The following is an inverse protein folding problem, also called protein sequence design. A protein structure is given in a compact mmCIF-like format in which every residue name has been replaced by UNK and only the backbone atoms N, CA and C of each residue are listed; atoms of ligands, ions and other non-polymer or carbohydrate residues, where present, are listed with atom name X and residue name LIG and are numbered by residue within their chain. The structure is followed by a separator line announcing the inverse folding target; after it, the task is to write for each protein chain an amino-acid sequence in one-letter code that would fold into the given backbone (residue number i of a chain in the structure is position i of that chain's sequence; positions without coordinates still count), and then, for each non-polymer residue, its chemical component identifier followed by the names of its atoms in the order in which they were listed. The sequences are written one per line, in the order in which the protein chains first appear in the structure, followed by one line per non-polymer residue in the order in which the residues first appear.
data_IF_700309058235
#
_entry.id   IF_700309058235
#
_cell.length_a   1.000
_cell.length_b   1.000
_cell.length_c   1.000
_cell.angle_alpha   90.00
_cell.angle_beta   90.00
_cell.angle_gamma   90.00
#
_symmetry.space_group_name_H-M   'P 1'
#
loop_
_entity.id
_entity.type
_entity.pdbx_description
1 polymer ?
#
# COMPACT_ATOMS: atom_id res chain seq x y z
N UNK A 1 12.27 -4.78 62.30
CA UNK A 1 13.34 -5.14 61.42
C UNK A 1 13.09 -6.27 60.77
N UNK A 2 12.30 -5.73 59.61
CA UNK A 2 12.53 -6.70 58.71
C UNK A 2 12.21 -6.31 56.85
N UNK A 3 13.37 -6.94 56.36
CA UNK A 3 14.19 -6.53 55.21
C UNK A 3 13.32 -6.68 54.33
N UNK A 4 12.80 -6.27 53.17
CA UNK A 4 12.16 -6.29 51.84
C UNK A 4 12.93 -6.87 50.80
N UNK A 5 13.19 -7.92 50.05
CA UNK A 5 13.79 -8.25 49.17
C UNK A 5 13.22 -7.91 48.06
N UNK A 6 14.52 -6.98 47.76
CA UNK A 6 14.00 -7.11 46.14
C UNK A 6 14.54 -7.91 44.88
N UNK A 7 13.57 -8.06 44.10
CA UNK A 7 14.13 -9.18 43.07
C UNK A 7 14.52 -8.07 41.83
N UNK A 8 15.68 -8.07 41.19
CA UNK A 8 16.17 -7.19 40.10
C UNK A 8 15.77 -8.55 38.88
N UNK A 9 14.96 -7.47 37.83
CA UNK A 9 15.23 -8.43 36.22
C UNK A 9 13.57 -8.28 35.85
N UNK A 10 13.60 -7.08 35.00
CA UNK A 10 12.49 -6.76 34.63
C UNK A 10 13.67 -6.07 33.66
N UNK A 11 13.93 -6.51 32.25
CA UNK A 11 14.59 -5.96 31.20
C UNK A 11 13.41 -5.55 30.37
N UNK A 12 13.18 -4.25 30.17
CA UNK A 12 12.23 -4.01 28.76
C UNK A 12 12.40 -4.58 27.57
N UNK A 13 11.64 -4.99 27.19
CA UNK A 13 11.35 -5.57 26.00
C UNK A 13 11.02 -4.61 25.02
N UNK A 14 12.28 -4.26 23.97
CA UNK A 14 12.57 -3.29 23.07
C UNK A 14 11.61 -3.81 21.99
N UNK A 15 10.64 -3.00 21.99
CA UNK A 15 9.65 -3.58 20.84
C UNK A 15 10.23 -3.46 19.54
N UNK A 16 10.93 -4.55 18.86
CA UNK A 16 11.21 -4.59 17.22
C UNK A 16 10.11 -4.41 16.63
N UNK A 17 10.66 -3.80 15.65
CA UNK A 17 9.18 -3.05 14.75
C UNK A 17 9.60 -4.52 13.30
N UNK A 18 8.18 -4.39 13.29
CA UNK A 18 7.69 -5.76 12.79
C UNK A 18 8.50 -6.28 11.48
N UNK A 19 8.82 -7.37 11.18
CA UNK A 19 9.86 -8.69 10.71
C UNK A 19 9.46 -7.66 9.30
N UNK A 20 10.06 -7.31 8.46
CA UNK A 20 10.60 -6.56 6.75
C UNK A 20 10.46 -8.05 6.10
N UNK A 21 9.43 -8.38 5.77
CA UNK A 21 8.82 -9.14 4.66
C UNK A 21 9.89 -9.34 3.51
N UNK A 22 10.34 -10.84 3.63
CA UNK A 22 11.30 -10.96 2.07
C UNK A 22 10.14 -10.63 1.14
N UNK A 23 10.38 -10.19 0.17
CA UNK A 23 9.82 -10.30 -1.13
C UNK A 23 10.54 -11.26 -2.09
N UNK A 24 9.56 -12.28 -2.00
CA UNK A 24 9.88 -13.80 -3.45
C UNK A 24 9.75 -12.89 -5.15
N UNK A 25 10.55 -13.03 -5.52
CA UNK A 25 10.95 -12.57 -6.60
C UNK A 25 10.48 -13.90 -7.65
N UNK A 26 9.56 -13.76 -8.03
CA UNK A 26 9.00 -14.74 -9.28
C UNK A 26 9.97 -13.67 -10.67
N UNK A 27 11.25 -14.40 -10.77
CA UNK A 27 11.89 -14.24 -12.11
C UNK A 27 11.44 -14.84 -13.14
N UNK A 28 10.63 -14.53 -13.50
CA UNK A 28 9.81 -14.86 -15.57
C UNK A 28 11.20 -13.85 -16.52
N UNK A 29 11.90 -14.11 -16.81
CA UNK A 29 12.49 -13.97 -17.94
C UNK A 29 12.10 -14.60 -18.63
N UNK A 30 11.47 -13.50 -20.20
CA UNK A 30 10.86 -14.08 -20.75
C UNK A 30 11.65 -13.13 -21.99
N UNK A 31 12.86 -14.11 -22.88
CA UNK A 31 13.34 -13.71 -23.63
C UNK A 31 12.53 -13.63 -24.89
N UNK A 32 12.15 -12.99 -25.67
CA UNK A 32 11.44 -13.18 -26.73
C UNK A 32 12.73 -12.01 -27.60
N UNK A 33 13.52 -12.82 -28.55
CA UNK A 33 14.11 -12.18 -29.75
C UNK A 33 12.94 -12.30 -31.03
N UNK A 34 12.47 -11.35 -31.71
CA UNK A 34 11.95 -10.96 -32.93
C UNK A 34 12.42 -9.96 -34.03
N UNK A 35 13.32 -10.07 -34.30
CA UNK A 35 13.73 -9.36 -35.77
C UNK A 35 12.40 -9.35 -36.32
N UNK A 36 11.90 -7.92 -37.13
CA UNK A 36 11.54 -7.98 -38.52
C UNK A 36 11.29 -6.19 -38.86
N UNK A 37 12.18 -5.76 -39.70
CA UNK A 37 11.81 -5.45 -40.73
C UNK A 37 10.96 -4.29 -40.62
N UNK A 38 11.40 -2.92 -40.97
CA UNK A 38 10.67 -1.53 -41.53
C UNK A 38 9.89 -1.52 -43.02
N UNK A 39 9.25 -1.37 -43.40
CA UNK A 39 9.01 -0.47 -44.39
C UNK A 39 8.16 0.88 -43.73
N UNK A 40 8.75 2.03 -44.36
CA UNK A 40 8.23 3.39 -44.20
C UNK A 40 6.98 3.29 -45.19
N UNK A 41 5.45 3.52 -44.62
CA UNK A 41 4.61 4.51 -45.36
C UNK A 41 4.37 6.21 -45.12
N UNK A 42 4.74 7.01 -45.31
CA UNK A 42 4.41 8.25 -45.29
C UNK A 42 3.13 8.57 -45.76
N UNK A 43 2.19 9.16 -45.19
CA UNK A 43 0.89 9.65 -46.18
C UNK A 43 -0.32 10.56 -44.99
N UNK A 44 0.13 11.77 -45.25
CA UNK A 44 -0.22 13.05 -44.60
C UNK A 44 -1.59 12.91 -44.95
N UNK A 45 -1.99 13.57 -43.78
CA UNK A 45 -4.09 13.73 -43.36
C UNK A 45 -3.86 14.19 -42.91
N UNK A 46 -4.22 15.72 -43.11
CA UNK A 46 -4.60 16.75 -41.68
C UNK A 46 -6.09 16.90 -41.96
N UNK A 47 -6.95 16.40 -40.83
CA UNK A 47 -8.37 16.55 -40.44
C UNK A 47 -8.79 17.05 -38.67
N UNK A 48 -8.38 18.64 -38.96
CA UNK A 48 -9.43 18.79 -37.67
C UNK A 48 -10.64 18.34 -37.76
N UNK A 49 -11.20 17.86 -36.40
CA UNK A 49 -12.47 17.89 -35.91
C UNK A 49 -13.28 18.18 -34.54
N UNK A 50 -14.14 18.46 -33.85
CA UNK A 50 -14.22 19.83 -33.15
C UNK A 50 -14.19 19.48 -31.65
N UNK A 51 -13.83 20.49 -30.97
CA UNK A 51 -14.26 20.80 -29.54
C UNK A 51 -15.27 20.33 -28.52
N UNK A 52 -14.99 18.83 -27.89
CA UNK A 52 -15.38 19.00 -27.15
C UNK A 52 -15.38 19.40 -25.27
N UNK A 53 -15.95 20.91 -25.60
CA UNK A 53 -16.59 21.10 -24.02
C UNK A 53 -17.79 20.04 -24.04
N UNK A 54 -17.87 19.78 -22.82
CA UNK A 54 -19.34 19.43 -21.67
C UNK A 54 -19.61 17.84 -21.38
N UNK A 55 -18.48 17.49 -20.49
CA UNK A 55 -18.73 16.79 -19.41
C UNK A 55 -18.12 16.90 -18.58
N UNK A 56 -18.38 17.69 -17.21
CA UNK A 56 -17.77 17.67 -16.20
C UNK A 56 -18.14 16.26 -15.90
N UNK A 57 -16.63 15.40 -15.73
CA UNK A 57 -16.73 14.08 -15.40
C UNK A 57 -17.36 13.39 -14.10
N UNK A 58 -18.37 12.89 -13.77
CA UNK A 58 -18.28 12.13 -12.32
C UNK A 58 -16.58 11.77 -12.49
N UNK A 59 -16.21 12.31 -10.65
CA UNK A 59 -15.15 11.12 -10.65
C UNK A 59 -15.46 9.76 -10.98
N UNK A 60 -14.30 9.13 -11.94
CA UNK A 60 -14.02 8.08 -12.02
C UNK A 60 -13.94 7.38 -10.96
N UNK A 61 -14.95 6.12 -10.40
CA UNK A 61 -14.31 5.48 -9.81
C UNK A 61 -13.17 5.07 -8.96
N UNK A 62 -12.37 5.37 -8.66
CA UNK A 62 -10.48 4.55 -8.18
C UNK A 62 -10.70 2.64 -8.47
N UNK A 63 -9.86 2.12 -9.46
CA UNK A 63 -9.91 1.41 -9.73
C UNK A 63 -8.78 0.27 -8.93
N UNK A 64 -9.77 -0.90 -8.10
CA UNK A 64 -8.87 -1.47 -7.81
C UNK A 64 -7.38 -2.00 -8.50
N UNK A 65 -6.56 -2.02 -8.10
CA UNK A 65 -5.14 -2.00 -8.27
C UNK A 65 -4.69 -3.36 -7.92
N UNK A 66 -4.70 -4.23 -9.34
CA UNK A 66 -4.30 -5.91 -9.54
C UNK A 66 -3.01 -6.11 -10.10
N UNK A 67 -2.22 -6.35 -9.45
CA UNK A 67 -0.66 -7.00 -10.04
C UNK A 67 -1.02 -7.54 -11.15
N UNK A 68 -0.22 -7.70 -12.12
CA UNK A 68 -0.43 -8.57 -13.59
C UNK A 68 -0.78 -9.96 -13.72
N UNK A 69 0.22 -10.63 -11.93
CA UNK A 69 -0.20 -12.33 -12.09
C UNK A 69 -1.88 -12.58 -11.64
N UNK A 70 -2.71 -11.49 -11.24
CA UNK A 70 -3.67 -11.75 -10.63
C UNK A 70 -5.14 -11.70 -11.42
N UNK A 71 -5.21 -13.00 -12.60
CA UNK A 71 -6.49 -13.10 -13.33
C UNK A 71 -7.60 -13.44 -12.48
N UNK A 72 -8.06 -13.66 -11.25
CA UNK A 72 -8.61 -14.17 -10.32
C UNK A 72 -9.50 -13.23 -9.83
N UNK A 73 -9.12 -11.87 -10.21
CA UNK A 73 -10.02 -10.51 -9.75
C UNK A 73 -10.55 -9.82 -11.14
N UNK A 74 -11.74 -10.43 -11.40
CA UNK A 74 -12.72 -9.92 -12.41
C UNK A 74 -12.49 -8.55 -13.32
N UNK A 75 -12.98 -8.07 -13.92
CA UNK A 75 -12.78 -6.81 -14.20
C UNK A 75 -13.84 -5.70 -13.61
N UNK A 76 -14.89 -6.62 -12.80
CA UNK A 76 -16.01 -5.84 -12.21
C UNK A 76 -15.42 -5.57 -10.47
N UNK A 77 -14.12 -5.93 -9.98
CA UNK A 77 -13.64 -6.10 -8.97
C UNK A 77 -13.94 -7.38 -8.31
N UNK A 78 -14.62 -8.04 -8.82
CA UNK A 78 -15.04 -9.41 -7.95
C UNK A 78 -13.77 -10.46 -7.86
N UNK A 79 -13.84 -10.81 -6.30
CA UNK A 79 -12.95 -11.89 -6.37
C UNK A 79 -13.10 -13.19 -6.79
N UNK A 80 -12.42 -13.74 -7.50
CA UNK A 80 -12.52 -15.59 -7.46
C UNK A 80 -11.74 -16.46 -6.81
N UNK A 81 -12.64 -16.76 -5.71
CA UNK A 81 -11.68 -17.53 -4.71
C UNK A 81 -12.24 -18.64 -4.18
N UNK A 82 -12.41 -19.63 -3.18
CA UNK A 82 -12.76 -20.76 -2.72
C UNK A 82 -13.82 -20.25 -1.46
N UNK A 83 -14.40 -21.13 -1.21
CA UNK A 83 -15.60 -20.74 0.17
C UNK A 83 -14.45 -20.59 1.50
N UNK A 84 -14.07 -21.14 2.00
CA UNK A 84 -12.78 -20.96 2.79
C UNK A 84 -11.96 -19.90 2.88
N UNK A 85 -11.37 -18.86 1.67
CA UNK A 85 -10.90 -17.44 1.77
C UNK A 85 -12.20 -16.87 2.24
N UNK A 86 -13.37 -17.21 1.44
CA UNK A 86 -14.59 -16.18 1.55
C UNK A 86 -14.86 -16.34 3.06
N UNK A 87 -14.88 -17.10 3.58
CA UNK A 87 -15.27 -17.43 5.01
C UNK A 87 -14.60 -16.72 5.94
N UNK A 88 -13.19 -16.70 6.01
CA UNK A 88 -12.15 -15.99 6.39
C UNK A 88 -12.26 -14.28 6.27
N UNK A 89 -12.69 -13.89 4.89
CA UNK A 89 -12.48 -12.55 4.77
C UNK A 89 -14.09 -12.19 5.64
N UNK A 90 -15.24 -12.62 5.57
CA UNK A 90 -16.71 -12.46 6.23
C UNK A 90 -16.09 -12.48 7.87
N UNK A 91 -15.04 -13.57 7.88
CA UNK A 91 -15.08 -13.50 9.58
C UNK A 91 -13.96 -12.55 10.33
N UNK A 92 -12.88 -11.83 9.63
CA UNK A 92 -11.80 -11.11 9.72
C UNK A 92 -12.06 -9.93 9.70
N UNK A 93 -13.39 -9.64 8.14
CA UNK A 93 -13.42 -7.91 8.21
C UNK A 93 -12.62 -7.38 7.42
N UNK A 94 -11.68 -8.23 6.76
CA UNK A 94 -10.50 -7.76 5.81
C UNK A 94 -11.23 -7.63 4.73
N UNK A 95 -10.71 -6.47 3.94
CA UNK A 95 -11.11 -6.25 3.07
C UNK A 95 -10.08 -6.68 1.77
N UNK A 96 -10.51 -6.79 0.45
CA UNK A 96 -9.47 -7.19 -0.36
C UNK A 96 -9.45 -6.02 -1.84
N UNK A 97 -10.18 -5.61 -1.55
CA UNK A 97 -10.83 -4.41 -2.50
C UNK A 97 -9.97 -3.06 -2.20
N UNK A 98 -8.66 -2.77 -2.39
CA UNK A 98 -7.53 -1.69 -1.87
C UNK A 98 -8.14 -0.37 -2.90
N UNK A 99 -9.67 -0.15 -3.78
CA UNK A 99 -10.43 1.20 -4.21
C UNK A 99 -10.91 1.45 -3.08
N UNK A 100 -11.53 1.09 -1.98
CA UNK A 100 -12.01 1.09 -1.07
C UNK A 100 -11.46 2.10 -0.20
N UNK A 101 -10.30 2.37 -0.35
CA UNK A 101 -9.01 3.45 0.43
C UNK A 101 -9.13 4.94 -0.47
N UNK A 102 -9.80 5.66 0.58
CA UNK A 102 -9.91 7.56 -0.29
C UNK A 102 -8.87 8.14 0.12
N UNK A 103 -8.81 9.07 -0.77
CA UNK A 103 -7.82 9.46 -0.97
C UNK A 103 -7.14 10.38 0.04
N UNK A 104 -6.59 10.63 0.96
CA UNK A 104 -6.02 11.22 1.75
C UNK A 104 -5.64 12.69 1.51
N UNK A 105 -5.89 13.80 1.37
CA UNK A 105 -5.53 14.96 1.49
C UNK A 105 -5.01 15.75 2.55
N UNK A 106 -3.52 15.99 1.85
CA UNK A 106 -2.50 16.23 3.03
C UNK A 106 -3.14 17.86 3.22
N UNK A 107 -3.67 18.58 2.88
CA UNK A 107 -3.86 20.02 3.12
C UNK A 107 -3.30 20.79 2.86
N UNK A 108 -2.69 21.86 3.62
CA UNK A 108 -1.10 22.50 2.89
C UNK A 108 -0.42 22.14 2.16
N UNK A 109 0.19 21.26 2.88
CA UNK A 109 1.15 20.06 2.30
C UNK A 109 1.14 19.19 0.90
N UNK A 110 0.17 19.00 0.91
CA UNK A 110 -0.37 19.04 -0.48
C UNK A 110 0.74 18.77 -1.80
N UNK A 111 0.46 20.41 -1.79
CA UNK A 111 1.40 20.89 -3.55
C UNK A 111 2.65 20.74 -2.92
N UNK A 112 3.74 20.26 -1.94
CA UNK A 112 5.31 20.23 -1.25
C UNK A 112 5.05 18.63 -1.31
N UNK A 113 4.20 17.81 -0.93
CA UNK A 113 4.40 16.67 -0.50
C UNK A 113 4.27 16.02 -2.45
N UNK A 114 3.60 16.56 -3.16
CA UNK A 114 3.21 16.07 -4.65
C UNK A 114 4.40 16.47 -5.37
N UNK A 115 5.07 17.79 -5.52
CA UNK A 115 6.47 17.72 -6.38
C UNK A 115 7.75 17.04 -6.15
N UNK A 116 7.52 17.21 -4.70
CA UNK A 116 8.79 16.09 -3.83
C UNK A 116 8.50 14.35 -4.22
N UNK A 117 7.31 14.13 -4.07
CA UNK A 117 7.18 12.67 -4.59
C UNK A 117 6.12 12.28 -5.19
N UNK A 118 5.53 12.67 -5.90
CA UNK A 118 4.50 12.48 -7.15
C UNK A 118 4.17 11.19 -6.69
N UNK A 119 3.03 10.85 -5.32
CA UNK A 119 2.45 9.31 -5.09
C UNK A 119 1.60 10.07 -4.84
N UNK A 120 0.43 8.74 -4.64
CA UNK A 120 -1.20 8.76 -3.96
C UNK A 120 -1.40 8.11 -3.08
N UNK A 121 -1.37 8.97 -1.99
CA UNK A 121 -1.79 8.25 -0.76
C UNK A 121 -3.30 8.08 -0.53
N UNK A 122 -3.68 7.15 -0.19
CA UNK A 122 -5.01 6.72 0.36
C UNK A 122 -5.45 5.89 1.88
N UNK A 123 -6.17 6.40 2.28
CA UNK A 123 -6.35 6.04 3.94
C UNK A 123 -8.02 4.55 3.96
N UNK A 124 -7.95 4.21 4.89
CA UNK A 124 -9.41 3.43 5.00
C UNK A 124 -9.27 2.96 6.29
N UNK A 125 -10.41 3.26 7.36
CA UNK A 125 -10.64 2.46 8.56
C UNK A 125 -10.62 0.87 8.68
N UNK A 126 -10.91 0.77 7.28
CA UNK A 126 -10.28 -1.07 6.88
C UNK A 126 -9.43 -1.43 7.13
N UNK A 127 -9.03 -2.77 7.45
CA UNK A 127 -7.96 -3.71 7.45
C UNK A 127 -8.26 -4.00 5.75
N UNK A 128 -7.07 -3.38 5.02
CA UNK A 128 -7.30 -4.13 3.03
C UNK A 128 -6.02 -4.83 3.17
N UNK A 129 -6.13 -5.55 2.37
CA UNK A 129 -5.07 -6.84 1.86
C UNK A 129 -3.93 -6.44 0.95
N UNK A 130 -2.84 -7.01 0.49
CA UNK A 130 -1.67 -6.13 -0.26
C UNK A 130 -2.00 -6.58 -1.56
N UNK A 131 -1.76 -6.31 -2.06
CA UNK A 131 -2.65 -6.56 -3.42
C UNK A 131 -2.03 -7.57 -4.23
N UNK A 132 -0.50 -7.86 -3.53
CA UNK A 132 0.01 -8.47 -4.19
C UNK A 132 -0.10 -10.46 -3.71
N UNK A 133 -0.55 -10.40 -2.55
CA UNK A 133 -1.10 -11.58 -1.77
C UNK A 133 -1.88 -11.94 -2.34
N UNK A 134 -2.85 -11.04 -3.09
CA UNK A 134 -4.37 -11.49 -4.13
C UNK A 134 -3.88 -12.92 -4.34
N UNK A 135 -2.78 -13.30 -5.44
CA UNK A 135 -2.59 -14.63 -5.94
C UNK A 135 -2.76 -15.53 -5.06
N UNK A 136 -1.93 -16.02 -3.87
CA UNK A 136 -2.14 -16.49 -2.92
C UNK A 136 -4.04 -17.28 -2.51
N UNK A 137 -4.82 -15.96 -2.96
CA UNK A 137 -6.09 -16.18 -2.56
C UNK A 137 -6.58 -17.14 -3.83
N UNK A 138 -6.15 -17.78 -4.74
CA UNK A 138 -6.58 -18.02 -6.30
C UNK A 138 -6.37 -19.54 -5.83
N UNK A 139 -8.39 -19.91 -6.18
CA UNK A 139 -8.80 -21.72 -6.80
C UNK A 139 -7.26 -22.46 -6.58
N UNK A 140 -7.33 -23.33 -6.15
CA UNK A 140 -6.03 -24.07 -7.09
C UNK A 140 -4.64 -24.24 -6.35
N UNK A 141 -4.53 -23.00 -6.03
CA UNK A 141 -3.37 -22.74 -5.36
C UNK A 141 -3.12 -22.25 -3.76
N UNK A 142 -2.83 -23.86 -3.40
CA UNK A 142 -3.27 -23.99 -1.44
C UNK A 142 -1.76 -23.90 -0.71
N UNK A 143 -0.83 -23.91 -0.94
CA UNK A 143 0.40 -24.34 -0.27
C UNK A 143 0.57 -23.19 0.57
N UNK A 144 0.47 -21.78 0.16
CA UNK A 144 0.56 -20.56 0.83
C UNK A 144 -0.10 -19.99 1.97
N UNK A 145 -1.77 -20.80 1.36
CA UNK A 145 -2.45 -19.65 1.77
C UNK A 145 -3.11 -20.17 3.43
N UNK A 146 -3.08 -21.07 3.91
CA UNK A 146 -3.24 -21.28 5.72
C UNK A 146 -1.88 -20.43 5.98
N UNK A 147 -0.68 -20.11 5.50
CA UNK A 147 0.55 -19.00 6.42
C UNK A 147 -0.26 -18.09 6.06
N UNK A 148 -0.52 -17.49 4.48
CA UNK A 148 -1.36 -16.07 4.64
C UNK A 148 -2.16 -15.90 5.54
N UNK A 149 -3.29 -16.73 5.98
CA UNK A 149 -4.69 -16.50 6.50
C UNK A 149 -4.25 -16.37 8.03
N UNK A 150 -3.26 -17.36 8.46
CA UNK A 150 -2.61 -17.32 9.97
C UNK A 150 -1.49 -16.03 9.94
N UNK A 151 -1.13 -15.32 9.00
CA UNK A 151 0.09 -14.11 9.42
C UNK A 151 -1.48 -13.20 9.61
N UNK A 152 -2.23 -12.32 8.10
CA UNK A 152 -3.39 -11.50 8.41
C UNK A 152 -4.04 -11.87 9.74
N UNK A 153 -4.40 -13.20 10.57
CA UNK A 153 -5.48 -12.83 11.55
C UNK A 153 -3.68 -12.11 13.03
N UNK A 154 -3.15 -12.81 12.72
CA UNK A 154 -2.15 -11.96 13.78
C UNK A 154 -1.60 -10.90 13.71
N UNK A 155 -1.70 -10.09 12.37
CA UNK A 155 -1.90 -8.81 12.10
C UNK A 155 -2.55 -7.88 11.95
N UNK A 156 -4.39 -8.60 12.44
CA UNK A 156 -5.22 -8.06 12.80
C UNK A 156 -5.16 -7.87 14.30
N UNK A 157 -4.21 -8.66 14.94
CA UNK A 157 -4.41 -8.36 16.62
C UNK A 157 -3.12 -7.71 16.93
N UNK A 158 -1.99 -7.62 16.15
CA UNK A 158 -0.89 -7.22 16.82
C UNK A 158 -0.44 -5.29 15.78
N UNK A 159 -1.25 -5.29 15.38
CA UNK A 159 -0.90 -3.98 14.16
C UNK A 159 -2.15 -3.35 13.81
N UNK A 160 -2.31 -2.11 14.66
CA UNK A 160 -3.06 -1.49 14.83
C UNK A 160 -3.56 -0.49 13.23
N UNK A 161 -2.39 0.29 12.59
CA UNK A 161 -2.42 0.58 11.59
C UNK A 161 -1.72 -0.07 10.36
N UNK A 162 -1.98 -0.39 9.02
CA UNK A 162 -1.41 -1.52 8.03
C UNK A 162 -0.91 -0.21 7.37
N UNK A 163 0.33 -0.69 7.12
CA UNK A 163 1.01 0.13 6.09
C UNK A 163 1.43 -0.54 4.58
N UNK A 164 1.41 -0.21 3.74
CA UNK A 164 2.19 -0.70 2.26
C UNK A 164 2.34 -0.02 1.51
N UNK A 165 3.43 0.13 0.39
CA UNK A 165 3.50 0.93 -0.34
C UNK A 165 3.30 0.27 -2.16
N UNK A 166 2.68 0.74 -2.78
CA UNK A 166 2.76 0.17 -4.27
C UNK A 166 3.48 1.03 -5.31
N UNK A 167 4.90 0.53 -5.70
CA UNK A 167 5.31 1.14 -6.59
C UNK A 167 5.29 0.63 -8.36
N UNK A 168 4.76 1.43 -8.70
CA UNK A 168 4.62 1.78 -10.23
C UNK A 168 5.60 2.53 -10.97
N UNK A 169 6.90 1.29 -11.71
CA UNK A 169 7.88 2.07 -12.02
C UNK A 169 9.10 0.88 -12.21
N UNK A 170 10.27 1.25 -13.25
CA UNK A 170 11.13 0.10 -13.17
C UNK A 170 12.27 0.04 -12.18
N UNK A 171 12.22 0.68 -11.48
CA UNK A 171 13.22 0.73 -10.63
C UNK A 171 13.46 -0.37 -10.04
N UNK A 172 14.64 -0.91 -9.57
CA UNK A 172 15.68 -2.35 -9.03
C UNK A 172 14.89 -2.36 -7.59
N UNK A 173 14.75 -3.40 -6.95
CA UNK A 173 14.58 -4.46 -5.76
C UNK A 173 14.86 -3.30 -4.71
N UNK A 174 16.59 -2.96 -4.71
CA UNK A 174 16.39 -2.69 -3.77
C UNK A 174 16.69 -1.55 -3.55
N UNK A 175 16.64 -0.56 -4.25
CA UNK A 175 15.93 1.16 -4.44
C UNK A 175 14.42 1.03 -3.65
N UNK A 176 13.75 0.33 -3.95
CA UNK A 176 12.34 0.16 -3.51
C UNK A 176 11.95 0.21 -2.32
N UNK A 177 13.02 -0.98 -1.53
CA UNK A 177 13.07 -1.29 -0.52
C UNK A 177 13.78 -0.78 0.66
N UNK A 178 14.58 0.03 0.36
CA UNK A 178 15.44 1.65 0.96
C UNK A 178 14.39 2.79 0.92
N UNK A 179 13.56 2.95 -0.28
CA UNK A 179 12.80 3.97 0.05
C UNK A 179 11.49 3.68 0.64
N UNK A 180 10.88 2.23 0.66
CA UNK A 180 9.66 2.26 1.27
C UNK A 180 10.38 2.22 3.13
N UNK A 181 11.04 1.41 3.51
CA UNK A 181 11.61 1.51 4.95
C UNK A 181 11.99 2.66 5.10
N UNK A 182 12.67 3.60 4.65
CA UNK A 182 12.94 5.63 4.63
C UNK A 182 11.18 5.77 4.55
N UNK A 183 10.49 6.26 3.90
CA UNK A 183 9.21 6.62 4.50
C UNK A 183 8.19 5.93 5.29
N UNK A 184 8.24 4.92 5.26
CA UNK A 184 7.71 4.44 6.69
C UNK A 184 8.45 4.24 7.79
N UNK A 185 9.45 4.71 7.77
CA UNK A 185 10.88 5.26 9.14
C UNK A 185 10.17 6.16 9.78
N UNK A 186 9.91 7.42 8.32
CA UNK A 186 9.96 8.86 9.12
C UNK A 186 8.37 8.94 8.98
N UNK A 187 7.53 8.68 8.77
CA UNK A 187 5.94 8.35 8.88
C UNK A 187 5.64 7.78 10.36
N UNK A 188 6.42 6.98 10.83
CA UNK A 188 6.01 5.83 12.25
C UNK A 188 6.97 7.08 13.30
N UNK A 189 8.20 7.06 12.59
CA UNK A 189 8.58 8.34 13.74
C UNK A 189 7.74 9.63 14.16
N UNK A 190 6.84 10.32 12.92
CA UNK A 190 5.67 11.43 13.30
C UNK A 190 4.31 11.32 13.95
N UNK A 191 4.19 10.09 13.49
CA UNK A 191 3.14 9.38 14.36
C UNK A 191 3.77 9.50 15.91
N UNK A 192 4.80 8.68 16.07
CA UNK A 192 4.84 8.53 17.73
C UNK A 192 5.20 9.89 18.53
N UNK A 193 6.04 10.74 17.56
CA UNK A 193 6.31 12.14 18.07
C UNK A 193 4.73 12.93 17.88
N UNK A 194 3.39 12.94 17.77
CA UNK A 194 2.35 13.10 17.82
C UNK A 194 1.51 12.25 18.68
N UNK A 195 2.06 11.25 19.09
CA UNK A 195 1.90 10.72 21.20
C UNK A 195 0.90 9.16 20.58
N UNK A 196 0.94 8.64 19.57
CA UNK A 196 0.29 7.49 18.64
C UNK A 196 1.71 6.63 18.48
N UNK A 197 1.28 5.41 19.22
CA UNK A 197 2.48 3.91 19.52
C UNK A 197 1.41 3.29 19.04
N UNK A 198 0.10 2.31 19.74
CA UNK A 198 -0.67 1.32 19.88
C UNK A 198 -2.26 1.78 20.42
N UNK A 199 -2.04 3.38 20.32
CA UNK A 199 -3.54 3.50 20.59
C UNK A 199 -4.09 4.55 19.30
N UNK A 200 -3.55 4.75 18.14
CA UNK A 200 -3.77 5.29 17.12
C UNK A 200 -4.65 5.02 15.87
N UNK A 201 -5.01 5.58 15.11
CA UNK A 201 -5.17 5.73 13.87
C UNK A 201 -5.27 4.25 13.40
N UNK A 202 -6.57 3.60 12.90
CA UNK A 202 -6.83 1.78 12.94
C UNK A 202 -7.26 1.36 11.32
N UNK A 203 -6.78 0.90 10.86
CA UNK A 203 -7.21 0.19 8.94
C UNK A 203 -5.74 0.26 8.17
N UNK A 204 -6.02 0.86 7.12
CA UNK A 204 -4.91 0.91 6.04
C UNK A 204 -4.67 2.06 5.42
N UNK A 205 -3.12 2.57 5.77
CA UNK A 205 -2.45 3.54 4.81
C UNK A 205 -1.73 2.91 3.56
N UNK A 206 -2.15 3.42 2.60
CA UNK A 206 -1.37 3.09 0.84
C UNK A 206 -0.43 4.05 0.48
N UNK A 207 0.39 3.70 0.27
CA UNK A 207 1.10 4.98 -0.69
C UNK A 207 1.61 4.24 -2.13
N UNK A 208 0.81 5.09 -3.07
CA UNK A 208 1.15 4.97 -4.27
C UNK A 208 2.08 5.29 -4.97
N UNK A 209 3.74 5.13 -5.26
CA UNK A 209 4.78 5.95 -5.96
C UNK A 209 4.46 6.08 -7.22
N UNK A 210 4.99 6.61 -7.80
CA UNK A 210 5.10 6.75 -9.52
C UNK A 210 6.10 7.11 -10.19
N UNK A 211 7.07 7.50 -9.12
CA UNK A 211 8.79 7.53 -9.75
C UNK A 211 9.30 7.11 -8.33
N UNK A 212 10.17 5.77 -8.34
CA UNK A 212 10.76 5.46 -7.25
C UNK A 212 12.37 5.76 -6.76
N UNK A 213 12.60 6.80 -8.00
CA UNK A 213 13.92 7.19 -8.40
C UNK A 213 14.62 8.51 -7.59
N UNK A 214 13.41 9.24 -7.94
CA UNK A 214 13.35 10.33 -7.36
C UNK A 214 12.62 10.39 -6.13
N UNK A 215 11.77 9.47 -5.31
CA UNK A 215 11.25 9.62 -4.43
C UNK A 215 12.56 9.00 -3.40
N UNK A 216 13.34 7.96 -3.67
CA UNK A 216 14.95 7.76 -2.99
C UNK A 216 15.49 9.12 -2.59
N UNK A 217 15.65 9.72 -3.36
CA UNK A 217 16.50 11.00 -3.02
C UNK A 217 15.74 11.62 -2.11
N UNK A 218 14.08 12.35 -2.49
CA UNK A 218 13.34 13.12 -1.61
C UNK A 218 13.61 12.87 0.19
N UNK A 219 13.60 13.85 1.31
CA UNK A 219 13.82 13.92 2.33
C UNK A 219 12.55 13.54 3.00
N UNK A 220 12.38 12.08 3.22
CA UNK A 220 11.53 11.31 4.12
C UNK A 220 10.71 11.79 4.95
N UNK A 221 11.12 12.84 6.01
CA UNK A 221 10.52 13.57 7.29
C UNK A 221 9.64 14.64 6.65
N UNK A 222 9.76 15.04 5.36
CA UNK A 222 8.60 16.23 4.69
C UNK A 222 7.16 14.73 4.74
N UNK A 223 7.61 13.80 4.20
CA UNK A 223 6.31 13.23 3.51
C UNK A 223 6.09 12.53 5.03
N UNK A 224 6.22 12.03 6.06
CA UNK A 224 6.30 11.46 7.25
C UNK A 224 5.56 12.36 8.04
N UNK A 225 5.78 13.66 8.57
CA UNK A 225 4.98 14.80 8.98
C UNK A 225 3.82 14.93 8.63
N UNK A 226 3.45 14.87 6.93
CA UNK A 226 3.08 15.76 6.29
C UNK A 226 1.16 14.45 6.69
N UNK A 227 1.79 13.26 6.13
CA UNK A 227 0.93 11.99 6.13
C UNK A 227 0.35 12.06 7.53
N UNK A 228 1.32 11.95 8.65
CA UNK A 228 1.17 11.50 10.10
C UNK A 228 0.47 12.66 10.59
N UNK A 229 0.34 13.59 10.10
CA UNK A 229 -0.45 15.31 10.52
C UNK A 229 -1.95 15.03 10.50
N UNK A 230 -2.35 14.37 8.65
CA UNK A 230 -3.20 14.54 7.95
C UNK A 230 -4.15 13.29 8.67
N UNK A 231 -3.34 11.96 8.80
CA UNK A 231 -3.82 11.01 9.24
C UNK A 231 -4.83 10.89 10.26
N UNK A 232 -3.61 11.47 11.33
CA UNK A 232 -4.41 11.98 12.44
C UNK A 232 -5.80 12.96 12.88
N UNK A 233 -6.17 13.82 11.94
CA UNK A 233 -7.15 14.65 11.82
C UNK A 233 -7.92 14.00 10.92
N UNK A 234 -7.48 13.20 10.11
CA UNK A 234 -8.66 12.08 9.00
C UNK A 234 -9.29 11.31 10.61
N UNK A 235 -8.59 10.52 11.04
CA UNK A 235 -8.95 9.53 12.01
C UNK A 235 -9.84 10.36 13.24
N UNK A 236 -9.35 11.04 13.64
CA UNK A 236 -10.34 12.19 14.83
C UNK A 236 -11.68 12.61 14.50
N UNK A 237 -11.39 13.10 13.11
CA UNK A 237 -12.92 13.45 12.11
C UNK A 237 -14.04 12.12 12.15
N UNK A 238 -13.58 10.80 12.26
CA UNK A 238 -14.30 9.71 12.28
C UNK A 238 -14.49 9.41 13.08
N UNK A 239 -14.05 9.27 14.61
CA UNK A 239 -14.01 8.84 15.79
C UNK A 239 -15.30 10.01 16.68
N UNK A 240 -15.65 11.07 15.97
CA UNK A 240 -16.80 12.65 16.20
C UNK A 240 -17.64 12.18 15.85
#
# INVERSE_FOLDING_TARGET
MTTAQVLPGIKLLRSIPSPNYRLYSSTTQILRQHTKDHPQENRNRPRQSPNRNGTKGRPKPLRIFIPPSNDHVLPSGKLLTTPEVWSFLQETGIEYDNSKATRLHLGPDEQKVKALFNCLIQYSPRYILHPFHLQHLRPGIAPMLPIIMSNYRRKLEEEPLWTYTICRGGSSNVVRHLMVKRLTGAFWTAMKDLGYSMNGPRGTLIVTIHDPLKVAQAPAHIFGEAVAKQLKQTWEKIQA
#
